data_IF_278059157556
#
_entry.id   IF_278059157556
#
_cell.length_a   1.000
_cell.length_b   1.000
_cell.length_c   1.000
_cell.angle_alpha   90.00
_cell.angle_beta   90.00
_cell.angle_gamma   90.00
#
_symmetry.space_group_name_H-M   'P 1'
#
loop_
_entity.id
_entity.type
_entity.pdbx_description
1 polymer ?
#
# COMPACT_ATOMS: atom_id res chain seq x y z
N UNK A 1 -19.42 35.71 -4.89
CA UNK A 1 -19.18 36.12 -6.11
C UNK A 1 -17.98 36.16 -6.73
N UNK A 2 -16.84 36.06 -6.22
CA UNK A 2 -15.55 36.04 -6.99
C UNK A 2 -15.53 34.13 -7.23
N UNK A 3 -16.29 33.40 -6.71
CA UNK A 3 -16.16 32.00 -6.49
C UNK A 3 -16.94 31.22 -7.69
N UNK A 4 -17.75 32.32 -8.09
CA UNK A 4 -18.90 31.84 -8.88
C UNK A 4 -18.09 31.42 -10.94
N UNK A 5 -16.96 32.29 -11.06
CA UNK A 5 -16.26 32.40 -11.92
C UNK A 5 -15.70 31.03 -12.29
N UNK A 6 -14.77 30.24 -10.92
CA UNK A 6 -14.47 29.27 -10.88
C UNK A 6 -14.86 28.26 -11.16
N UNK A 7 -16.46 28.01 -11.19
CA UNK A 7 -16.56 26.67 -11.52
C UNK A 7 -17.04 26.08 -12.56
N UNK A 8 -15.99 24.56 -12.97
CA UNK A 8 -15.90 23.77 -13.85
C UNK A 8 -16.59 22.46 -14.33
N UNK A 9 -17.63 22.34 -14.95
CA UNK A 9 -17.92 21.00 -15.21
C UNK A 9 -19.03 21.25 -14.19
N UNK A 10 -19.42 21.59 -13.02
CA UNK A 10 -20.44 21.31 -12.15
C UNK A 10 -19.94 21.27 -11.06
N UNK A 11 -18.74 21.68 -11.03
CA UNK A 11 -17.85 21.41 -9.72
C UNK A 11 -17.01 22.68 -9.53
N UNK A 12 -17.20 23.13 -7.88
CA UNK A 12 -16.67 24.47 -7.10
C UNK A 12 -15.67 23.92 -6.33
N UNK A 13 -14.39 24.08 -6.77
CA UNK A 13 -13.07 24.09 -5.21
C UNK A 13 -13.11 25.39 -4.78
N UNK A 14 -13.15 25.09 -3.44
CA UNK A 14 -12.61 26.54 -2.57
C UNK A 14 -11.61 25.95 -1.92
N UNK A 15 -10.18 26.77 -1.86
CA UNK A 15 -9.09 26.09 -1.29
C UNK A 15 -8.48 27.36 -0.50
N UNK A 16 -8.06 27.51 1.03
CA UNK A 16 -7.18 28.44 1.75
C UNK A 16 -7.95 28.29 2.74
N UNK A 17 -6.83 29.14 3.92
CA UNK A 17 -7.15 29.40 5.26
C UNK A 17 -8.56 30.43 5.17
N UNK A 18 -9.95 30.40 4.60
CA UNK A 18 -10.60 31.22 4.55
C UNK A 18 -11.81 30.89 5.80
N UNK A 19 -12.22 32.10 6.48
CA UNK A 19 -13.06 32.09 7.22
C UNK A 19 -14.84 32.27 5.98
N UNK A 20 -15.32 31.62 5.81
CA UNK A 20 -16.33 30.99 5.57
C UNK A 20 -17.48 31.14 6.84
N UNK A 21 -17.61 32.37 6.61
CA UNK A 21 -19.05 32.75 8.11
C UNK A 21 -20.24 32.50 7.35
N UNK A 22 -20.33 32.48 6.33
CA UNK A 22 -21.42 31.73 5.09
C UNK A 22 -21.24 31.03 3.89
N UNK A 23 -21.94 30.03 3.80
CA UNK A 23 -22.24 29.73 2.52
C UNK A 23 -23.65 29.78 1.55
N UNK A 24 -24.63 30.96 2.02
CA UNK A 24 -25.64 31.24 1.36
C UNK A 24 -25.63 31.71 0.40
N UNK A 25 -24.60 32.38 -0.29
CA UNK A 25 -24.71 32.34 -1.32
C UNK A 25 -24.45 31.34 -2.71
N UNK A 26 -24.42 30.17 -2.13
CA UNK A 26 -24.70 28.87 -2.67
C UNK A 26 -25.68 28.25 -3.03
N UNK A 27 -26.92 29.06 -2.17
CA UNK A 27 -28.16 28.47 -1.97
C UNK A 27 -28.71 27.91 -3.37
N UNK A 28 -28.92 28.92 -4.11
CA UNK A 28 -29.50 28.59 -5.35
C UNK A 28 -28.28 28.41 -6.57
N UNK A 29 -27.37 28.24 -6.65
CA UNK A 29 -26.05 27.84 -7.24
C UNK A 29 -26.27 26.04 -7.71
N UNK A 30 -26.66 25.99 -8.91
CA UNK A 30 -26.63 24.74 -9.56
C UNK A 30 -25.10 24.21 -9.93
N UNK A 31 -24.44 23.22 -8.85
CA UNK A 31 -23.28 22.74 -8.83
C UNK A 31 -23.76 21.37 -8.18
N UNK A 32 -23.00 20.29 -8.46
CA UNK A 32 -23.10 18.60 -8.27
C UNK A 32 -21.91 19.00 -7.54
N UNK A 33 -20.76 19.32 -7.55
CA UNK A 33 -19.60 18.82 -6.45
C UNK A 33 -18.98 20.20 -6.16
N UNK A 34 -19.27 20.05 -4.25
CA UNK A 34 -18.82 21.31 -3.89
C UNK A 34 -17.24 20.85 -2.92
N UNK A 35 -16.53 21.14 -3.17
CA UNK A 35 -14.84 20.51 -2.41
C UNK A 35 -14.56 22.20 -1.83
N UNK A 36 -14.34 21.92 -0.02
CA UNK A 36 -13.97 23.10 0.52
C UNK A 36 -12.99 21.88 1.34
N UNK A 37 -11.90 22.73 1.48
CA UNK A 37 -10.08 22.23 2.28
C UNK A 37 -10.05 23.04 3.06
N UNK A 38 -9.41 23.33 4.27
CA UNK A 38 -8.99 24.12 5.13
C UNK A 38 -9.57 24.96 5.43
N UNK A 39 -10.93 25.03 5.54
CA UNK A 39 -11.40 26.26 6.51
C UNK A 39 -11.41 26.00 8.02
N UNK A 40 -11.37 27.11 8.52
CA UNK A 40 -11.25 26.82 10.23
C UNK A 40 -12.88 27.10 10.48
N UNK A 41 -13.65 27.97 10.20
CA UNK A 41 -15.07 27.68 10.31
C UNK A 41 -16.07 27.74 9.58
N UNK A 42 -16.74 26.83 9.60
CA UNK A 42 -18.27 26.81 8.65
C UNK A 42 -18.92 26.92 9.47
N UNK A 43 -19.81 27.88 9.81
CA UNK A 43 -21.74 28.15 10.29
C UNK A 43 -22.00 27.42 9.26
N UNK A 44 -22.50 26.32 9.01
CA UNK A 44 -23.04 25.35 8.41
C UNK A 44 -23.99 25.69 7.95
N UNK A 45 -24.84 26.80 7.83
CA UNK A 45 -25.94 27.43 6.79
C UNK A 45 -25.68 27.37 5.41
N UNK A 46 -26.03 26.11 5.06
CA UNK A 46 -25.73 25.88 3.34
C UNK A 46 -27.25 24.96 3.43
N UNK A 47 -28.29 25.44 2.58
CA UNK A 47 -29.47 24.96 1.85
C UNK A 47 -29.31 24.91 0.48
N UNK A 48 -28.45 23.82 -0.17
CA UNK A 48 -28.27 23.35 -1.54
C UNK A 48 -28.88 22.41 -1.74
N UNK A 49 -29.98 22.11 -2.67
CA UNK A 49 -30.38 20.56 -3.13
C UNK A 49 -29.83 20.31 -4.65
N UNK A 50 -29.18 20.69 -5.06
CA UNK A 50 -28.52 20.57 -6.45
C UNK A 50 -26.79 19.56 -5.80
N UNK A 51 -26.31 20.15 -4.76
CA UNK A 51 -24.80 19.51 -4.55
C UNK A 51 -25.20 18.19 -4.18
N UNK A 52 -24.57 17.10 -4.94
CA UNK A 52 -25.10 15.14 -4.97
C UNK A 52 -23.55 14.96 -4.01
N UNK A 53 -22.31 15.64 -4.34
CA UNK A 53 -21.02 15.43 -3.45
C UNK A 53 -20.61 16.45 -2.69
N UNK A 54 -20.62 16.39 -1.53
CA UNK A 54 -19.75 17.64 -0.80
C UNK A 54 -18.43 17.09 0.19
N UNK A 55 -17.68 17.47 -0.12
CA UNK A 55 -15.94 17.24 0.01
C UNK A 55 -15.72 18.31 0.77
N UNK A 56 -15.57 18.14 2.42
CA UNK A 56 -15.37 19.05 3.60
C UNK A 56 -14.03 18.72 4.30
N UNK A 57 -13.27 17.70 3.62
CA UNK A 57 -12.55 17.69 4.48
C UNK A 57 -10.99 18.55 5.13
N UNK A 58 -10.52 17.85 6.09
CA UNK A 58 -9.57 18.33 6.89
C UNK A 58 -10.06 20.46 7.06
N UNK A 59 -11.17 20.41 7.38
CA UNK A 59 -11.78 21.61 7.66
C UNK A 59 -12.07 22.01 9.29
N UNK A 60 -11.47 21.45 10.31
CA UNK A 60 -11.80 21.70 11.87
C UNK A 60 -12.96 22.05 12.27
N UNK A 61 -14.15 21.46 11.24
CA UNK A 61 -15.35 22.04 11.92
C UNK A 61 -15.71 20.76 12.62
N UNK A 62 -16.86 21.36 13.80
CA UNK A 62 -17.24 21.02 15.07
C UNK A 62 -18.50 20.62 14.92
N UNK A 63 -19.27 20.55 13.80
CA UNK A 63 -20.76 20.38 13.44
C UNK A 63 -20.87 20.77 12.05
N UNK A 64 -22.19 19.58 12.03
CA UNK A 64 -23.00 19.54 10.45
C UNK A 64 -24.15 20.34 10.37
N UNK A 65 -24.46 20.59 11.94
CA UNK A 65 -25.57 21.58 12.21
C UNK A 65 -26.22 22.46 11.28
N UNK A 66 -27.20 22.66 10.09
CA UNK A 66 -27.79 23.53 9.52
C UNK A 66 -27.26 23.52 8.03
N UNK A 67 -26.45 22.12 7.41
CA UNK A 67 -26.12 21.71 6.18
C UNK A 67 -27.51 20.94 5.48
N UNK A 68 -28.30 21.74 5.18
CA UNK A 68 -29.48 20.84 4.18
C UNK A 68 -29.34 20.82 2.99
N UNK A 69 -28.89 19.50 2.82
CA UNK A 69 -28.65 19.30 0.88
C UNK A 69 -29.48 17.41 0.94
N UNK A 70 -30.82 17.57 0.12
CA UNK A 70 -31.81 16.59 0.30
C UNK A 70 -31.43 15.99 -1.18
N UNK A 71 -30.65 16.51 -1.85
CA UNK A 71 -29.96 15.66 -2.86
C UNK A 71 -28.66 15.05 -2.76
N UNK A 72 -27.91 15.41 -1.60
CA UNK A 72 -26.82 14.61 -1.55
C UNK A 72 -26.32 13.42 -1.20
N UNK A 73 -25.44 12.95 -1.88
CA UNK A 73 -25.41 11.23 -2.35
C UNK A 73 -23.85 11.29 -1.69
N UNK A 74 -22.92 11.90 -1.48
CA UNK A 74 -21.84 11.59 -1.06
C UNK A 74 -21.20 12.79 -0.19
N UNK A 75 -20.87 12.77 0.96
CA UNK A 75 -20.49 13.42 2.20
C UNK A 75 -19.16 13.27 2.81
N UNK A 76 -17.75 13.69 2.40
CA UNK A 76 -16.98 13.56 2.86
C UNK A 76 -16.21 14.10 3.92
N UNK A 77 -16.20 14.00 5.06
CA UNK A 77 -15.97 14.73 6.38
C UNK A 77 -14.64 14.43 7.07
N UNK A 78 -13.73 13.82 6.16
CA UNK A 78 -12.58 13.24 7.17
C UNK A 78 -11.39 14.55 7.82
N UNK A 79 -11.28 14.13 8.55
CA UNK A 79 -10.10 14.55 9.25
C UNK A 79 -10.77 16.52 9.38
N UNK A 80 -11.51 15.92 10.42
CA UNK A 80 -12.52 17.38 11.21
C UNK A 80 -12.27 16.95 12.91
N UNK A 81 -13.04 17.94 13.48
CA UNK A 81 -13.30 17.79 14.94
C UNK A 81 -14.67 17.56 15.64
N UNK A 82 -15.54 16.56 14.35
CA UNK A 82 -17.25 16.45 14.64
C UNK A 82 -16.72 15.62 16.21
N UNK A 83 -17.78 16.87 16.56
CA UNK A 83 -18.06 16.39 17.98
C UNK A 83 -19.81 15.42 18.55
N UNK A 84 -20.78 15.69 17.17
CA UNK A 84 -22.11 14.68 17.30
C UNK A 84 -22.01 14.73 15.29
N UNK A 85 -23.09 13.57 15.11
CA UNK A 85 -23.26 13.40 13.86
C UNK A 85 -25.04 13.61 14.15
N UNK A 86 -25.48 13.83 14.78
CA UNK A 86 -26.68 13.52 14.81
C UNK A 86 -27.51 14.56 13.71
N UNK A 87 -27.53 15.20 12.89
CA UNK A 87 -28.04 16.23 12.28
C UNK A 87 -27.48 15.45 10.75
N UNK A 88 -26.92 14.32 10.41
CA UNK A 88 -26.37 13.52 8.92
C UNK A 88 -28.03 12.79 8.55
N UNK A 89 -28.59 12.68 9.77
CA UNK A 89 -30.07 12.43 9.15
C UNK A 89 -30.87 13.37 7.91
N UNK A 90 -30.31 14.45 8.09
CA UNK A 90 -30.82 15.22 7.13
C UNK A 90 -30.41 15.17 5.83
N UNK A 91 -29.52 14.23 5.41
CA UNK A 91 -29.11 13.71 3.89
C UNK A 91 -29.75 12.66 3.69
N UNK A 92 -31.06 12.37 3.59
CA UNK A 92 -31.96 11.13 3.13
C UNK A 92 -31.23 9.94 2.26
N UNK A 93 -30.44 11.00 0.96
CA UNK A 93 -30.40 9.75 -0.13
C UNK A 93 -28.75 9.60 -0.25
N UNK A 94 -28.15 10.24 1.48
CA UNK A 94 -27.10 9.91 1.47
C UNK A 94 -26.31 7.94 1.19
N UNK A 95 -25.34 7.84 0.24
CA UNK A 95 -25.02 6.62 -0.12
C UNK A 95 -23.45 6.44 0.19
N UNK A 96 -22.87 7.75 0.47
CA UNK A 96 -21.37 7.35 0.92
C UNK A 96 -21.30 8.88 2.07
N UNK A 97 -20.15 7.65 3.19
CA UNK A 97 -19.76 8.82 3.66
C UNK A 97 -19.12 8.38 4.39
N UNK A 98 -17.68 9.40 4.45
CA UNK A 98 -16.52 9.49 5.06
C UNK A 98 -16.92 10.48 6.16
N UNK A 99 -16.17 9.73 7.47
CA UNK A 99 -16.03 10.25 8.87
C UNK A 99 -14.69 10.12 9.61
N UNK A 100 -13.52 9.40 8.94
CA UNK A 100 -12.85 9.54 9.25
C UNK A 100 -11.80 9.95 10.02
N UNK A 101 -11.14 9.77 10.70
CA UNK A 101 -10.49 11.09 11.61
C UNK A 101 -10.94 12.22 12.36
N UNK A 102 -12.30 11.90 12.77
CA UNK A 102 -12.80 12.53 13.73
C UNK A 102 -13.29 12.21 14.96
N UNK A 103 -12.88 12.41 16.26
CA UNK A 103 -12.48 11.55 17.52
C UNK A 103 -14.06 11.36 18.64
N UNK A 104 -13.87 10.09 18.60
CA UNK A 104 -15.23 9.61 19.69
C UNK A 104 -16.54 9.85 19.07
N UNK A 105 -17.02 9.13 17.50
CA UNK A 105 -17.94 9.57 17.13
C UNK A 105 -19.04 8.59 18.02
N UNK A 106 -20.00 8.68 18.42
CA UNK A 106 -20.93 8.44 18.34
C UNK A 106 -22.21 7.64 17.12
N UNK A 107 -21.99 6.51 16.72
CA UNK A 107 -22.63 6.19 15.37
C UNK A 107 -24.42 5.53 15.69
N UNK A 108 -24.73 6.21 16.56
CA UNK A 108 -26.06 5.76 16.95
C UNK A 108 -26.93 6.39 15.78
N UNK A 109 -26.66 7.79 15.32
CA UNK A 109 -27.47 8.54 14.33
C UNK A 109 -27.22 7.75 12.93
N UNK A 110 -26.50 6.65 12.47
CA UNK A 110 -26.24 6.25 11.76
C UNK A 110 -27.36 4.92 10.93
N UNK A 111 -28.28 4.49 12.49
CA UNK A 111 -29.29 4.12 11.93
C UNK A 111 -30.40 3.98 11.18
N UNK A 112 -30.50 5.55 10.95
CA UNK A 112 -31.51 6.32 10.14
C UNK A 112 -31.03 6.23 8.55
N UNK A 113 -29.98 5.98 8.50
CA UNK A 113 -29.44 6.14 6.57
C UNK A 113 -28.85 4.29 6.62
N UNK A 114 -30.18 3.36 6.15
CA UNK A 114 -29.98 2.33 5.93
C UNK A 114 -29.61 2.41 4.09
N UNK A 115 -29.79 3.44 3.42
CA UNK A 115 -29.37 3.81 1.94
C UNK A 115 -27.70 3.81 2.16
N UNK A 116 -26.62 3.57 2.69
CA UNK A 116 -25.57 3.87 2.86
C UNK A 116 -25.32 2.92 2.12
N UNK A 117 -24.14 2.62 0.95
CA UNK A 117 -23.43 1.59 0.44
C UNK A 117 -21.79 2.12 0.54
N UNK A 118 -21.39 3.09 1.08
CA UNK A 118 -20.26 2.82 1.52
C UNK A 118 -20.17 3.89 3.05
N UNK A 119 -19.39 3.54 4.12
CA UNK A 119 -18.82 4.18 5.35
C UNK A 119 -17.48 3.45 5.60
N UNK A 120 -16.75 4.96 5.85
CA UNK A 120 -16.16 5.17 6.14
C UNK A 120 -16.04 5.67 7.56
N UNK A 121 -14.81 5.18 8.83
CA UNK A 121 -14.85 5.68 10.09
C UNK A 121 -13.52 5.44 10.54
N UNK A 122 -12.23 5.36 10.16
CA UNK A 122 -11.12 4.93 10.78
C UNK A 122 -10.52 6.06 11.26
N UNK A 123 -10.18 5.73 12.40
CA UNK A 123 -9.67 6.45 13.67
C UNK A 123 -10.70 7.03 14.47
N UNK A 124 -11.59 6.99 14.55
CA UNK A 124 -13.13 7.76 15.31
C UNK A 124 -13.35 7.47 16.52
N UNK A 125 -12.10 6.10 17.41
CA UNK A 125 -12.51 5.41 18.67
C UNK A 125 -14.07 5.39 18.79
N UNK A 126 -14.12 4.72 17.69
CA UNK A 126 -15.51 4.10 17.96
C UNK A 126 -15.54 2.51 18.88
N UNK A 127 -16.63 2.61 20.05
CA UNK A 127 -16.60 2.07 20.99
C UNK A 127 -17.86 0.79 20.59
N UNK A 128 -19.08 1.41 20.24
CA UNK A 128 -20.54 1.12 20.17
C UNK A 128 -20.88 1.15 18.72
N UNK A 129 -20.38 0.46 18.00
CA UNK A 129 -21.11 -0.04 16.55
C UNK A 129 -22.40 -0.35 15.89
N UNK A 130 -23.24 -0.63 17.31
CA UNK A 130 -24.42 -1.70 16.92
C UNK A 130 -25.24 -1.14 15.98
N UNK A 131 -25.54 0.34 15.70
CA UNK A 131 -26.46 1.47 14.31
C UNK A 131 -26.05 0.63 13.52
N UNK A 132 -24.97 -0.41 13.10
CA UNK A 132 -24.54 -0.40 11.89
C UNK A 132 -25.10 -1.53 11.28
N UNK A 133 -25.76 -2.35 12.51
CA UNK A 133 -26.62 -3.67 12.18
C UNK A 133 -27.85 -3.33 10.78
N UNK A 134 -28.43 -2.07 10.97
CA UNK A 134 -29.89 -1.61 9.83
C UNK A 134 -29.12 -1.05 8.45
N UNK A 135 -27.48 -0.92 8.74
CA UNK A 135 -26.79 -0.51 6.99
C UNK A 135 -26.66 -2.14 6.11
N UNK A 136 -27.79 -2.90 5.67
CA UNK A 136 -27.81 -3.29 5.07
C UNK A 136 -27.22 -3.92 3.92
N UNK A 137 -27.53 -2.16 3.05
CA UNK A 137 -27.38 -2.20 1.69
C UNK A 137 -25.62 -2.17 1.79
N UNK A 138 -24.73 -2.02 2.99
CA UNK A 138 -23.26 -1.53 2.98
C UNK A 138 -22.78 -2.70 2.12
N UNK A 139 -22.02 -2.13 0.93
CA UNK A 139 -20.40 -2.84 0.19
C UNK A 139 -19.25 -2.64 0.58
N UNK A 140 -19.37 -1.74 1.29
CA UNK A 140 -17.83 -1.11 1.87
C UNK A 140 -17.80 -0.41 2.71
N UNK A 141 -16.80 -1.02 3.79
CA UNK A 141 -16.89 -0.51 5.45
C UNK A 141 -15.24 -0.41 6.00
N UNK A 142 -14.85 0.73 6.26
CA UNK A 142 -13.50 0.99 6.73
C UNK A 142 -14.18 1.15 8.61
N UNK A 143 -13.50 0.67 9.17
CA UNK A 143 -13.16 1.23 10.62
C UNK A 143 -12.19 0.83 11.67
N UNK A 144 -10.75 0.93 10.57
CA UNK A 144 -9.63 0.70 11.04
C UNK A 144 -8.98 1.92 12.04
N UNK A 145 -8.23 1.04 13.12
CA UNK A 145 -7.43 2.48 14.03
C UNK A 145 -8.44 2.83 14.91
N UNK A 146 -9.72 1.96 15.40
CA UNK A 146 -10.44 2.36 16.36
C UNK A 146 -10.23 1.71 17.47
N UNK A 147 -9.32 0.70 17.94
CA UNK A 147 -8.95 0.07 18.99
C UNK A 147 -9.58 -1.15 19.18
N UNK A 148 -10.39 -1.20 19.99
CA UNK A 148 -10.92 -2.88 20.73
C UNK A 148 -13.04 -2.26 20.74
N UNK A 149 -13.22 -2.88 19.65
CA UNK A 149 -14.61 -2.92 19.04
C UNK A 149 -14.99 -4.12 19.13
N UNK A 150 -16.34 -4.26 19.26
CA UNK A 150 -17.26 -5.59 19.12
C UNK A 150 -17.56 -5.41 17.44
N UNK A 151 -17.52 -6.15 16.97
CA UNK A 151 -17.60 -6.61 15.68
C UNK A 151 -18.96 -7.34 15.41
N UNK A 152 -19.90 -7.82 16.29
CA UNK A 152 -21.11 -8.47 16.24
C UNK A 152 -22.32 -8.30 15.72
N UNK A 153 -21.95 -6.59 15.53
CA UNK A 153 -23.23 -5.83 15.07
C UNK A 153 -23.49 -6.21 13.02
N UNK A 154 -21.75 -6.33 12.73
CA UNK A 154 -21.88 -6.51 11.36
C UNK A 154 -22.35 -7.90 10.54
N UNK A 155 -22.69 -8.53 11.98
CA UNK A 155 -22.80 -9.73 11.18
C UNK A 155 -24.54 -9.82 9.97
N UNK A 156 -25.03 -8.44 9.98
CA UNK A 156 -26.13 -8.46 9.14
C UNK A 156 -25.72 -7.95 7.82
N UNK A 157 -24.64 -7.49 7.63
CA UNK A 157 -23.77 -6.57 6.68
C UNK A 157 -23.85 -7.83 5.42
N UNK A 158 -24.33 -8.38 4.67
CA UNK A 158 -24.06 -9.16 4.02
C UNK A 158 -24.00 -9.01 2.64
N UNK A 159 -24.16 -8.02 2.14
CA UNK A 159 -23.81 -7.31 0.91
C UNK A 159 -22.29 -6.74 1.11
N UNK A 160 -21.54 -7.05 1.96
CA UNK A 160 -20.00 -6.32 1.77
C UNK A 160 -19.06 -6.89 1.18
N UNK A 161 -18.74 -6.35 0.07
CA UNK A 161 -17.57 -7.17 -0.67
C UNK A 161 -16.40 -6.30 -0.58
N UNK A 162 -16.18 -4.98 0.32
CA UNK A 162 -14.93 -4.85 1.03
C UNK A 162 -15.14 -4.29 2.33
N UNK A 163 -13.87 -5.12 3.29
CA UNK A 163 -14.04 -4.49 4.59
C UNK A 163 -12.87 -4.32 5.35
N UNK A 164 -12.34 -3.40 5.63
CA UNK A 164 -11.00 -2.87 6.36
C UNK A 164 -11.31 -2.53 7.55
N UNK A 165 -10.40 -3.08 8.64
CA UNK A 165 -10.86 -3.27 10.12
C UNK A 165 -9.04 -3.68 11.27
N UNK A 166 -7.77 -3.05 9.84
CA UNK A 166 -6.71 -2.75 9.98
C UNK A 166 -6.38 -1.99 11.68
N UNK A 167 -5.41 -2.64 12.28
CA UNK A 167 -5.23 -1.39 13.39
C UNK A 167 -5.88 -1.67 14.28
N UNK A 168 -6.94 -2.42 15.29
CA UNK A 168 -7.88 -2.56 15.87
C UNK A 168 -7.15 -3.44 16.87
N UNK A 169 -7.77 -4.03 17.58
CA UNK A 169 -7.52 -5.01 19.20
C UNK A 169 -8.84 -5.78 19.08
N UNK A 170 -9.07 -6.16 17.55
CA UNK A 170 -10.30 -7.40 17.80
C UNK A 170 -9.76 -8.44 18.53
N UNK A 171 -10.66 -9.15 19.57
CA UNK A 171 -10.73 -10.60 20.80
C UNK A 171 -11.71 -11.34 19.57
N UNK A 172 -12.43 -11.03 19.11
CA UNK A 172 -13.60 -12.19 18.31
C UNK A 172 -14.00 -11.69 17.00
N UNK A 173 -13.97 -12.32 15.85
CA UNK A 173 -14.31 -12.37 14.64
C UNK A 173 -15.37 -13.13 14.01
N UNK A 174 -16.15 -13.71 15.31
CA UNK A 174 -17.08 -15.12 14.15
C UNK A 174 -18.11 -14.16 13.37
N UNK A 175 -18.78 -12.62 13.71
CA UNK A 175 -19.43 -12.01 13.10
C UNK A 175 -19.24 -12.19 10.75
N UNK A 176 -17.48 -12.70 11.16
CA UNK A 176 -17.18 -12.69 9.44
C UNK A 176 -17.64 -14.02 8.84
N UNK A 177 -18.29 -14.65 9.58
CA UNK A 177 -18.35 -15.94 8.95
C UNK A 177 -19.80 -15.32 8.32
N UNK A 178 -20.67 -14.30 8.11
CA UNK A 178 -22.12 -14.07 7.52
C UNK A 178 -21.34 -13.73 6.22
N UNK A 179 -20.25 -13.01 5.82
CA UNK A 179 -20.32 -12.03 5.01
C UNK A 179 -19.56 -12.98 4.13
N UNK A 180 -20.42 -13.88 3.05
CA UNK A 180 -20.22 -14.33 2.17
C UNK A 180 -19.47 -14.08 1.20
N UNK A 181 -20.26 -12.92 0.80
CA UNK A 181 -20.09 -11.89 -0.35
C UNK A 181 -18.39 -11.35 -0.85
N UNK A 182 -17.88 -10.87 0.61
CA UNK A 182 -16.69 -10.64 0.40
C UNK A 182 -15.70 -10.68 -0.16
N UNK A 183 -15.19 -10.00 -0.98
CA UNK A 183 -13.71 -10.05 -2.10
C UNK A 183 -12.42 -9.37 -1.43
N UNK A 184 -12.69 -8.42 -0.47
CA UNK A 184 -11.23 -8.26 -0.10
C UNK A 184 -11.57 -7.47 1.41
N UNK A 185 -10.83 -8.43 1.89
CA UNK A 185 -10.35 -7.97 3.63
C UNK A 185 -9.44 -7.78 4.32
N UNK A 186 -9.12 -6.58 4.89
CA UNK A 186 -8.05 -6.46 5.66
C UNK A 186 -8.20 -6.06 7.27
N UNK A 187 -7.87 -7.18 7.85
CA UNK A 187 -7.45 -7.02 9.68
C UNK A 187 -6.18 -7.24 9.95
N UNK A 188 -4.93 -6.49 9.38
CA UNK A 188 -3.58 -6.69 9.82
C UNK A 188 -3.47 -5.51 10.93
N UNK A 189 -2.86 -6.31 11.87
CA UNK A 189 -2.60 -5.65 13.20
C UNK A 189 -3.68 -6.05 14.18
N UNK A 190 -4.34 -6.87 13.94
CA UNK A 190 -5.60 -7.73 15.35
C UNK A 190 -4.81 -8.80 15.89
N UNK A 191 -3.79 -8.33 16.70
CA UNK A 191 -2.99 -9.28 17.62
C UNK A 191 -3.47 -9.94 18.73
N UNK A 192 -5.13 -9.65 18.87
CA UNK A 192 -5.64 -10.37 19.82
C UNK A 192 -6.41 -10.96 19.68
N UNK A 193 -6.73 -11.42 17.82
CA UNK A 193 -7.84 -12.02 17.86
C UNK A 193 -7.31 -14.01 18.08
N UNK A 194 -8.39 -14.52 18.59
CA UNK A 194 -8.04 -15.84 19.58
C UNK A 194 -8.16 -16.83 18.41
N UNK A 195 -9.25 -16.81 17.47
CA UNK A 195 -9.90 -18.08 16.23
C UNK A 195 -10.22 -16.99 15.44
N UNK A 196 -9.19 -17.70 14.20
CA UNK A 196 -9.40 -17.26 12.79
C UNK A 196 -10.28 -18.03 11.52
N UNK A 197 -11.07 -19.26 12.41
CA UNK A 197 -11.75 -20.20 11.66
C UNK A 197 -13.04 -20.02 11.17
N UNK A 198 -13.41 -18.41 11.29
CA UNK A 198 -14.53 -18.06 10.81
C UNK A 198 -14.32 -17.48 9.23
N UNK A 199 -12.93 -17.17 9.12
CA UNK A 199 -12.52 -16.69 7.65
C UNK A 199 -12.68 -17.63 7.02
N UNK A 200 -12.78 -19.01 7.27
CA UNK A 200 -12.49 -20.24 6.16
C UNK A 200 -14.03 -20.20 5.43
N UNK A 201 -15.52 -19.42 5.65
CA UNK A 201 -16.34 -19.10 5.11
C UNK A 201 -16.23 -18.50 3.74
N UNK A 202 -15.21 -17.27 4.14
CA UNK A 202 -14.85 -16.38 2.72
C UNK A 202 -14.79 -16.33 1.74
N UNK A 203 -15.28 -17.36 1.25
CA UNK A 203 -14.76 -18.15 -0.08
C UNK A 203 -14.58 -17.26 -1.40
N UNK A 204 -15.28 -16.48 -1.19
CA UNK A 204 -15.07 -15.29 -2.59
C UNK A 204 -13.96 -14.27 -2.38
N UNK A 205 -13.07 -14.06 -1.58
CA UNK A 205 -12.11 -13.22 -0.99
C UNK A 205 -10.74 -13.52 -2.39
N UNK A 206 -10.54 -12.62 -3.00
CA UNK A 206 -9.44 -12.43 -4.05
C UNK A 206 -8.39 -11.86 -3.07
N UNK A 207 -8.95 -10.59 -2.01
CA UNK A 207 -6.82 -10.01 -1.77
C UNK A 207 -7.81 -10.37 0.14
N UNK A 208 -6.38 -10.40 0.58
CA UNK A 208 -6.84 -10.96 1.97
C UNK A 208 -5.27 -10.50 2.84
N UNK A 209 -5.84 -9.56 3.83
CA UNK A 209 -4.07 -8.86 4.36
C UNK A 209 -4.40 -9.10 5.76
N UNK A 210 -4.09 -10.11 6.77
CA UNK A 210 -3.71 -10.43 7.74
C UNK A 210 -2.15 -10.67 8.27
N UNK A 211 -1.74 -9.90 7.93
CA UNK A 211 -0.23 -9.61 8.68
C UNK A 211 -0.42 -9.12 10.14
N UNK A 212 0.98 -9.09 10.96
CA UNK A 212 0.68 -8.85 12.37
C UNK A 212 -0.48 -9.77 12.99
N UNK A 213 -0.62 -10.27 13.34
CA UNK A 213 -2.00 -11.05 13.79
C UNK A 213 -1.70 -11.96 14.54
N UNK A 214 -0.74 -12.56 15.20
CA UNK A 214 -0.04 -13.43 15.66
C UNK A 214 -0.38 -14.74 15.26
N UNK A 215 -0.95 -15.44 14.08
CA UNK A 215 -1.51 -16.43 13.88
C UNK A 215 -0.14 -17.32 13.66
N UNK A 216 -0.92 -18.48 14.02
CA UNK A 216 -0.39 -19.94 14.76
C UNK A 216 -0.70 -20.70 13.58
N UNK A 217 -2.24 -21.16 13.80
CA UNK A 217 -3.05 -22.11 12.92
C UNK A 217 -3.79 -21.16 11.19
N UNK A 218 -3.41 -21.63 10.37
CA UNK A 218 -3.72 -21.00 9.10
C UNK A 218 -4.77 -22.54 8.34
N UNK A 219 -5.02 -23.15 9.13
CA UNK A 219 -5.97 -24.31 8.23
C UNK A 219 -6.95 -24.00 7.49
N UNK A 220 -7.23 -22.77 8.41
CA UNK A 220 -8.61 -22.18 7.50
C UNK A 220 -8.14 -21.31 6.03
N UNK A 221 -7.22 -21.22 5.87
CA UNK A 221 -6.93 -20.73 4.11
C UNK A 221 -6.94 -21.41 3.36
N UNK A 222 -7.09 -23.12 3.56
CA UNK A 222 -6.92 -24.43 2.99
C UNK A 222 -8.31 -24.16 2.24
N UNK A 223 -9.63 -23.25 2.37
CA UNK A 223 -10.67 -23.04 1.92
C UNK A 223 -10.57 -22.05 0.95
N UNK A 224 -9.96 -21.17 1.21
CA UNK A 224 -9.78 -19.53 -0.09
C UNK A 224 -9.06 -19.65 -0.96
N UNK A 225 -9.51 -20.63 -2.05
CA UNK A 225 -8.98 -21.32 -3.43
C UNK A 225 -9.08 -19.95 -4.27
N UNK A 226 -9.77 -19.55 -4.25
CA UNK A 226 -9.81 -17.97 -5.65
C UNK A 226 -9.17 -16.90 -4.89
N UNK A 227 -7.95 -16.80 -3.89
CA UNK A 227 -7.13 -15.46 -3.40
C UNK A 227 -6.42 -15.88 -4.49
N UNK A 228 -6.45 -14.39 -4.91
CA UNK A 228 -5.20 -13.90 -5.88
C UNK A 228 -4.38 -13.29 -5.15
N UNK A 229 -4.13 -12.68 -3.93
CA UNK A 229 -3.40 -11.82 -3.46
C UNK A 229 -3.60 -11.98 -1.96
N UNK A 230 -2.66 -12.23 -1.21
CA UNK A 230 -2.40 -12.56 0.32
C UNK A 230 -1.13 -12.23 0.77
N UNK A 231 -1.46 -11.53 1.93
CA UNK A 231 -0.08 -10.71 2.72
C UNK A 231 -0.28 -12.12 4.40
N UNK A 232 0.32 -12.50 4.78
CA UNK A 232 0.53 -12.74 5.95
C UNK A 232 2.04 -12.47 6.57
N UNK A 233 2.36 -11.16 6.21
CA UNK A 233 3.64 -10.93 6.78
C UNK A 233 3.47 -10.75 8.20
N UNK A 234 4.83 -10.51 9.16
CA UNK A 234 5.18 -10.62 10.35
C UNK A 234 4.37 -11.41 11.65
N UNK A 235 3.85 -12.46 10.76
CA UNK A 235 3.17 -13.72 11.62
C UNK A 235 4.39 -15.01 11.24
N UNK A 236 5.40 -14.39 12.94
CA UNK A 236 6.50 -15.25 13.15
C UNK A 236 6.27 -16.65 13.89
N UNK A 237 4.99 -16.88 14.00
CA UNK A 237 4.70 -18.42 14.91
C UNK A 237 4.14 -19.18 13.96
N UNK A 238 3.88 -19.12 13.04
CA UNK A 238 3.27 -19.88 11.37
C UNK A 238 4.69 -21.26 11.21
N UNK A 239 4.05 -22.41 11.58
CA UNK A 239 4.74 -23.43 11.39
C UNK A 239 4.80 -24.54 10.08
N UNK A 240 3.38 -24.34 9.63
CA UNK A 240 2.56 -25.05 8.35
C UNK A 240 2.21 -24.64 7.59
N UNK A 241 3.10 -23.77 6.71
CA UNK A 241 3.06 -22.91 5.54
C UNK A 241 2.73 -24.02 4.18
N UNK A 242 2.63 -25.46 4.07
CA UNK A 242 2.25 -26.22 3.67
C UNK A 242 0.83 -26.45 3.14
N UNK A 243 0.05 -26.11 3.98
CA UNK A 243 -1.65 -25.46 4.25
C UNK A 243 -1.74 -24.55 2.72
N UNK A 244 -0.69 -23.66 2.71
CA UNK A 244 -0.56 -23.10 1.24
C UNK A 244 -1.28 -23.84 0.06
N UNK A 245 -1.06 -24.76 -0.07
CA UNK A 245 -0.42 -25.53 -1.10
C UNK A 245 -1.67 -25.37 -2.15
N UNK A 246 -3.07 -25.14 -1.66
CA UNK A 246 -4.75 -25.24 -2.29
C UNK A 246 -4.59 -23.89 -2.85
N UNK A 247 -3.86 -22.64 -2.54
CA UNK A 247 -3.86 -21.34 -3.17
C UNK A 247 -3.41 -21.37 -4.62
N UNK A 248 -3.93 -22.13 -5.60
CA UNK A 248 -3.22 -21.93 -6.82
C UNK A 248 -3.38 -20.88 -7.74
N UNK A 249 -4.29 -20.05 -7.71
CA UNK A 249 -4.70 -18.67 -7.88
C UNK A 249 -3.99 -17.68 -7.80
N UNK A 250 -3.44 -17.97 -6.39
CA UNK A 250 -2.36 -16.48 -6.04
C UNK A 250 -1.59 -16.19 -7.27
N UNK A 251 -1.49 -14.62 -7.42
CA UNK A 251 -0.58 -13.97 -8.39
C UNK A 251 0.10 -13.02 -7.28
N UNK A 252 0.02 -12.27 -6.01
CA UNK A 252 0.63 -12.10 -5.45
C UNK A 252 0.90 -12.66 -3.59
N UNK A 253 2.01 -12.81 -3.20
CA UNK A 253 2.11 -13.29 -1.73
C UNK A 253 3.34 -12.34 -0.72
N UNK A 254 2.95 -11.89 0.25
CA UNK A 254 3.74 -10.93 1.20
C UNK A 254 4.02 -11.61 2.23
N UNK A 255 5.58 -12.67 2.34
CA UNK A 255 5.61 -13.10 3.62
C UNK A 255 6.63 -12.41 4.43
N UNK A 256 6.82 -11.45 4.34
CA UNK A 256 7.86 -10.57 4.64
C UNK A 256 7.95 -10.96 6.45
N UNK A 257 8.77 -10.73 6.97
CA UNK A 257 9.45 -11.41 8.43
C UNK A 257 8.43 -12.16 8.91
N UNK A 258 7.85 -13.63 8.30
CA UNK A 258 7.44 -14.30 8.57
C UNK A 258 8.29 -16.05 9.44
N UNK A 259 9.74 -15.79 9.70
CA UNK A 259 10.80 -16.39 10.43
C UNK A 259 10.43 -17.90 9.35
N UNK A 260 9.93 -18.09 8.55
CA UNK A 260 10.35 -19.26 7.38
C UNK A 260 11.82 -19.82 7.64
N UNK A 261 11.62 -20.95 7.46
CA UNK A 261 12.71 -22.04 7.38
C UNK A 261 12.98 -22.66 6.33
N UNK A 262 11.91 -22.80 5.64
CA UNK A 262 12.14 -23.61 4.43
C UNK A 262 10.63 -22.86 3.65
N UNK A 263 10.75 -22.76 1.74
CA UNK A 263 9.56 -22.42 1.29
C UNK A 263 8.79 -23.49 -0.17
N UNK A 264 9.50 -24.56 0.34
CA UNK A 264 9.22 -25.73 -0.64
C UNK A 264 7.79 -25.68 -1.12
N UNK A 265 6.74 -25.53 -0.39
CA UNK A 265 5.43 -24.69 -0.78
C UNK A 265 5.36 -24.38 -1.67
N UNK A 266 5.92 -23.36 -2.19
CA UNK A 266 5.81 -22.05 -3.41
C UNK A 266 5.61 -22.43 -4.44
N UNK A 267 6.16 -23.66 -4.66
CA UNK A 267 6.27 -24.26 -6.46
C UNK A 267 4.96 -24.68 -6.86
N UNK A 268 4.17 -24.73 -5.93
CA UNK A 268 2.45 -24.93 -6.48
C UNK A 268 2.15 -23.64 -7.14
N UNK A 269 2.16 -22.16 -6.59
CA UNK A 269 1.91 -20.97 -7.52
C UNK A 269 2.72 -20.33 -8.83
N UNK A 270 2.42 -21.48 -9.37
CA UNK A 270 2.70 -21.35 -11.12
C UNK A 270 2.22 -19.89 -11.61
N UNK A 271 1.17 -19.26 -11.06
CA UNK A 271 0.27 -18.10 -11.77
C UNK A 271 1.12 -16.71 -10.83
N UNK A 272 2.19 -16.99 -10.09
CA UNK A 272 2.90 -16.12 -8.52
C UNK A 272 3.90 -14.94 -9.63
N UNK A 273 3.27 -13.99 -9.93
CA UNK A 273 4.09 -12.86 -10.61
C UNK A 273 4.53 -11.78 -9.29
N UNK A 274 4.12 -11.65 -8.31
CA UNK A 274 4.96 -11.02 -6.84
C UNK A 274 5.04 -11.06 -5.64
N UNK A 275 6.49 -11.26 -5.58
CA UNK A 275 6.66 -12.15 -4.30
C UNK A 275 8.12 -11.58 -2.87
N UNK A 276 6.67 -10.95 -1.73
CA UNK A 276 7.98 -10.83 -0.71
C UNK A 276 8.54 -12.02 -0.06
N UNK A 277 9.65 -11.85 0.41
CA UNK A 277 10.44 -12.75 1.14
C UNK A 277 11.38 -12.06 2.12
N UNK A 278 11.12 -10.85 2.56
CA UNK A 278 12.47 -10.38 2.99
C UNK A 278 12.10 -10.62 4.41
N UNK A 279 13.74 -10.54 5.25
CA UNK A 279 13.48 -10.45 6.56
C UNK A 279 13.30 -12.18 6.95
N UNK A 280 13.65 -12.94 5.94
CA UNK A 280 13.28 -14.44 6.75
C UNK A 280 15.09 -14.62 6.25
N UNK A 281 15.72 -14.83 7.54
CA UNK A 281 17.07 -15.27 7.28
C UNK A 281 17.20 -16.71 6.78
N UNK A 282 18.19 -17.08 6.26
CA UNK A 282 18.78 -18.29 5.81
C UNK A 282 17.99 -18.86 4.93
N UNK A 283 16.74 -18.68 4.25
CA UNK A 283 15.79 -19.52 3.74
C UNK A 283 16.46 -19.81 2.05
N UNK A 284 16.50 -21.16 2.04
CA UNK A 284 16.98 -22.40 0.78
C UNK A 284 15.87 -21.53 -0.54
N UNK A 285 16.33 -20.39 -1.22
CA UNK A 285 15.73 -20.13 -2.44
C UNK A 285 15.62 -20.79 -3.30
N UNK A 286 16.03 -22.27 -3.38
CA UNK A 286 16.08 -23.23 -4.54
C UNK A 286 14.81 -23.60 -5.61
N UNK A 287 13.69 -23.16 -4.28
CA UNK A 287 12.01 -23.55 -5.01
C UNK A 287 11.72 -22.77 -5.89
N UNK A 288 11.99 -21.42 -5.59
CA UNK A 288 11.47 -20.25 -6.46
C UNK A 288 12.02 -20.49 -8.45
N UNK A 289 13.24 -21.42 -8.55
CA UNK A 289 13.06 -22.07 -10.03
C UNK A 289 12.09 -22.23 -11.09
N UNK A 290 11.13 -22.56 -10.21
CA UNK A 290 9.94 -23.12 -11.05
C UNK A 290 8.75 -22.01 -11.22
N UNK A 291 9.32 -20.67 -10.42
CA UNK A 291 8.10 -19.59 -10.66
C UNK A 291 8.20 -18.81 -11.89
N UNK A 292 8.36 -19.02 -13.19
CA UNK A 292 8.77 -18.57 -14.27
C UNK A 292 7.71 -17.43 -14.48
N UNK A 293 6.86 -16.69 -13.80
CA UNK A 293 5.67 -15.74 -14.26
C UNK A 293 5.86 -14.80 -13.19
N UNK A 294 7.15 -15.22 -12.50
CA UNK A 294 7.72 -13.64 -11.49
C UNK A 294 8.34 -12.16 -11.91
N UNK A 295 7.28 -11.62 -11.57
CA UNK A 295 8.14 -10.07 -11.99
C UNK A 295 8.89 -9.14 -10.79
N UNK A 296 8.08 -9.62 -10.34
CA UNK A 296 8.54 -8.68 -9.04
C UNK A 296 9.18 -9.55 -7.64
N UNK A 297 10.24 -9.49 -7.27
CA UNK A 297 10.89 -10.59 -6.34
C UNK A 297 11.57 -9.55 -5.31
N UNK A 298 11.30 -9.53 -4.09
CA UNK A 298 12.39 -8.77 -2.47
C UNK A 298 12.37 -10.31 -1.62
N UNK A 299 13.87 -9.81 -1.47
CA UNK A 299 14.69 -10.96 -0.42
C UNK A 299 15.26 -10.34 0.40
N UNK A 300 15.17 -8.95 0.26
CA UNK A 300 15.95 -8.26 1.38
C UNK A 300 16.31 -8.50 2.92
N UNK A 301 17.53 -8.38 3.21
CA UNK A 301 18.38 -8.86 4.17
C UNK A 301 17.73 -10.10 4.98
N UNK A 302 18.20 -11.25 3.94
CA UNK A 302 17.32 -12.48 3.65
C UNK A 302 18.43 -13.61 4.34
N UNK A 303 19.63 -13.53 4.14
CA UNK A 303 20.98 -13.85 3.73
C UNK A 303 20.95 -14.73 2.80
N UNK A 304 20.76 -14.30 1.96
CA UNK A 304 20.61 -15.31 0.41
C UNK A 304 22.34 -14.74 -0.01
N UNK A 305 23.48 -15.91 -0.38
CA UNK A 305 24.36 -15.82 -0.79
C UNK A 305 24.82 -16.61 -2.45
N UNK A 306 23.60 -16.90 -3.01
CA UNK A 306 23.90 -17.11 -4.36
C UNK A 306 22.21 -17.13 -4.59
N UNK A 307 22.02 -16.67 -5.67
CA UNK A 307 20.99 -16.01 -6.72
C UNK A 307 20.96 -17.22 -8.15
N UNK A 308 21.54 -18.70 -7.87
CA UNK A 308 21.24 -19.27 -9.45
C UNK A 308 20.24 -19.85 -9.29
N UNK A 309 19.27 -20.11 -8.47
CA UNK A 309 18.06 -20.49 -8.13
C UNK A 309 17.40 -19.67 -9.08
N UNK A 310 17.76 -18.01 -9.27
CA UNK A 310 16.74 -16.99 -10.41
C UNK A 310 16.84 -17.40 -11.33
N UNK A 311 18.34 -18.06 -12.65
CA UNK A 311 18.42 -17.81 -13.53
C UNK A 311 17.10 -18.12 -14.82
N UNK A 312 16.43 -19.21 -13.98
CA UNK A 312 15.01 -19.49 -15.04
C UNK A 312 14.01 -17.95 -15.15
N UNK A 313 14.07 -16.75 -14.03
CA UNK A 313 13.19 -15.95 -13.91
C UNK A 313 13.11 -15.28 -15.28
N UNK A 314 13.38 -15.35 -15.89
CA UNK A 314 13.29 -14.25 -17.37
C UNK A 314 12.30 -13.52 -17.18
N UNK A 315 11.47 -13.37 -16.54
CA UNK A 315 10.21 -12.39 -16.95
C UNK A 315 10.51 -11.48 -15.65
N UNK A 316 11.47 -11.94 -14.86
CA UNK A 316 11.28 -10.99 -13.30
C UNK A 316 11.91 -9.62 -14.07
N UNK A 317 11.65 -8.13 -13.66
CA UNK A 317 11.68 -6.78 -13.60
C UNK A 317 12.33 -6.27 -13.28
N UNK A 318 11.88 -6.85 -11.76
CA UNK A 318 11.97 -5.50 -10.45
C UNK A 318 12.86 -6.73 -9.51
N UNK A 319 13.32 -6.82 -9.01
CA UNK A 319 14.72 -6.88 -8.17
C UNK A 319 15.30 -6.94 -7.02
N UNK A 320 15.06 -6.73 -5.42
CA UNK A 320 15.48 -6.09 -4.38
C UNK A 320 16.13 -7.75 -3.46
N UNK A 321 17.73 -7.53 -3.24
CA UNK A 321 18.97 -8.13 -2.77
C UNK A 321 19.22 -7.33 -1.65
N UNK A 322 18.87 -5.96 -1.33
CA UNK A 322 19.46 -5.20 -0.62
C UNK A 322 20.19 -5.79 0.58
N UNK A 323 21.04 -5.81 1.22
CA UNK A 323 21.88 -6.10 2.68
C UNK A 323 22.01 -7.75 2.39
N UNK A 324 21.71 -8.37 1.98
CA UNK A 324 22.27 -9.82 1.23
C UNK A 324 24.06 -9.96 0.99
N UNK A 325 24.79 -10.24 2.16
CA UNK A 325 26.33 -9.77 1.97
C UNK A 325 26.91 -11.25 1.52
N UNK A 326 27.81 -10.80 1.29
CA UNK A 326 28.83 -11.78 0.56
C UNK A 326 28.29 -13.01 -0.76
N UNK A 327 27.46 -11.85 -1.79
CA UNK A 327 26.85 -12.04 -2.58
C UNK A 327 27.11 -12.72 -4.03
N UNK A 328 26.86 -14.34 -4.59
CA UNK A 328 27.28 -14.35 -5.82
C UNK A 328 26.02 -13.91 -6.68
N UNK A 329 26.45 -12.91 -7.47
CA UNK A 329 25.44 -12.35 -8.45
C UNK A 329 25.57 -13.05 -9.88
N UNK A 330 26.62 -13.73 -10.48
CA UNK A 330 26.72 -14.45 -11.43
C UNK A 330 25.46 -14.96 -12.40
N UNK A 331 24.49 -15.48 -11.92
CA UNK A 331 23.12 -15.67 -12.33
C UNK A 331 22.46 -14.76 -12.40
N UNK A 332 22.85 -13.17 -12.41
CA UNK A 332 21.79 -12.12 -12.55
C UNK A 332 21.99 -11.85 -14.40
N UNK A 333 23.34 -12.26 -15.47
CA UNK A 333 23.71 -12.60 -16.64
C UNK A 333 22.64 -13.01 -17.06
N UNK A 334 21.38 -14.20 -16.67
CA UNK A 334 20.50 -14.43 -17.56
C UNK A 334 18.82 -13.91 -17.16
N UNK A 335 19.11 -12.70 -16.76
CA UNK A 335 17.76 -11.80 -16.12
C UNK A 335 17.68 -10.58 -16.69
N UNK A 336 18.04 -10.82 -18.22
CA UNK A 336 18.16 -9.47 -18.72
C UNK A 336 16.83 -8.89 -18.71
N UNK A 337 15.91 -9.09 -18.57
CA UNK A 337 14.58 -8.26 -18.71
C UNK A 337 14.41 -7.45 -17.36
N UNK A 338 15.50 -7.62 -16.76
CA UNK A 338 15.33 -6.25 -15.25
C UNK A 338 15.55 -5.45 -15.83
N UNK A 339 14.65 -4.22 -15.10
CA UNK A 339 14.37 -2.59 -15.26
C UNK A 339 14.97 -2.18 -13.98
N UNK A 340 14.85 -2.39 -12.64
CA UNK A 340 14.81 -1.92 -11.11
C UNK A 340 15.78 -3.39 -10.82
N UNK A 341 17.03 -2.92 -10.23
CA UNK A 341 17.65 -3.89 -9.47
C UNK A 341 18.59 -2.91 -8.53
N UNK A 342 18.10 -3.63 -7.12
CA UNK A 342 19.06 -3.69 -6.01
C UNK A 342 19.84 -4.62 -5.43
N UNK A 343 21.01 -3.98 -5.63
CA UNK A 343 22.09 -5.05 -4.57
C UNK A 343 22.68 -4.05 -3.62
N UNK A 344 22.34 -2.80 -2.96
CA UNK A 344 22.79 -1.87 -2.25
C UNK A 344 23.69 -3.33 -0.58
N UNK A 345 24.81 -2.63 -0.19
CA UNK A 345 24.81 -3.50 1.21
C UNK A 345 25.44 -5.25 0.59
N UNK A 346 25.41 -5.55 -0.48
CA UNK A 346 25.83 -6.93 -1.02
C UNK A 346 27.17 -7.48 -0.76
N UNK A 347 28.14 -6.78 -0.52
CA UNK A 347 29.64 -6.81 -0.48
C UNK A 347 30.29 -6.87 -1.40
N UNK A 348 29.45 -6.73 -2.87
CA UNK A 348 30.52 -6.72 -4.37
C UNK A 348 31.50 -6.10 -4.57
N UNK A 349 32.52 -6.57 -5.35
CA UNK A 349 33.69 -6.13 -5.46
C UNK A 349 33.50 -6.25 -7.46
N UNK A 350 33.22 -7.47 -7.73
CA UNK A 350 32.76 -7.50 -9.14
C UNK A 350 31.41 -7.62 -9.59
N UNK A 351 31.04 -6.81 -10.35
CA UNK A 351 29.45 -6.59 -11.13
C UNK A 351 30.10 -6.52 -13.04
N UNK A 352 30.75 -7.60 -13.14
CA UNK A 352 30.83 -7.19 -14.55
C UNK A 352 29.64 -8.20 -15.00
N UNK A 353 28.80 -9.05 -14.63
CA UNK A 353 27.66 -9.68 -15.17
C UNK A 353 26.26 -8.92 -15.13
N UNK A 354 26.84 -7.26 -14.71
CA UNK A 354 25.78 -6.58 -14.28
C UNK A 354 25.95 -5.73 -16.65
N UNK A 355 26.76 -5.87 -17.37
CA UNK A 355 26.51 -5.39 -18.54
C UNK A 355 25.80 -6.10 -19.54
N UNK A 356 25.51 -6.95 -18.88
CA UNK A 356 24.34 -7.58 -19.67
C UNK A 356 22.63 -7.33 -19.46
N UNK A 357 22.93 -6.51 -18.22
CA UNK A 357 21.27 -6.25 -18.15
C UNK A 357 20.66 -4.59 -18.67
N UNK A 358 20.86 -4.95 -19.69
CA UNK A 358 21.04 -3.25 -21.02
C UNK A 358 19.76 -2.42 -20.68
N UNK A 359 18.97 -3.46 -20.30
CA UNK A 359 17.09 -2.56 -19.49
C UNK A 359 17.38 -2.14 -18.70
N UNK A 360 18.16 -2.09 -17.63
CA UNK A 360 17.95 -1.40 -16.31
C UNK A 360 17.93 -0.20 -16.83
N UNK A 361 17.03 0.40 -15.64
CA UNK A 361 16.15 1.62 -15.61
C UNK A 361 16.85 2.40 -14.15
N UNK A 362 16.78 1.56 -12.93
CA UNK A 362 16.86 2.03 -12.02
C UNK A 362 18.20 1.16 -11.24
N UNK A 363 18.83 1.40 -10.89
CA UNK A 363 20.51 0.56 -10.07
C UNK A 363 20.86 1.29 -9.02
N UNK A 364 20.71 0.33 -7.88
CA UNK A 364 21.12 0.69 -6.17
C UNK A 364 22.16 -0.34 -5.87
N UNK A 365 23.51 -0.20 -5.96
CA UNK A 365 25.11 -1.10 -5.90
C UNK A 365 25.51 -0.20 -5.04
N UNK A 366 25.23 0.79 -4.27
CA UNK A 366 25.51 1.69 -2.75
C UNK A 366 26.47 0.75 -1.84
N UNK A 367 26.75 1.01 -1.18
CA UNK A 367 27.75 0.54 -0.01
C UNK A 367 28.18 -1.35 -0.21
N UNK A 368 28.87 -1.62 -1.23
CA UNK A 368 29.65 -2.62 -1.49
C UNK A 368 30.68 -2.33 -1.59
N UNK A 369 31.72 -3.11 -2.32
CA UNK A 369 33.41 -3.03 -2.80
C UNK A 369 33.80 -2.67 -3.89
N UNK A 370 33.02 -2.13 -4.62
CA UNK A 370 33.30 -1.78 -5.73
C UNK A 370 34.43 -0.79 -6.69
N UNK A 371 35.51 -1.30 -7.17
CA UNK A 371 36.40 -0.22 -7.87
C UNK A 371 36.14 -0.23 -9.29
N UNK A 372 35.65 -0.93 -10.36
CA UNK A 372 36.03 -0.63 -11.45
C UNK A 372 34.02 -0.67 -11.93
N UNK A 373 33.91 0.33 -12.46
CA UNK A 373 32.24 0.48 -13.43
C UNK A 373 32.48 0.26 -14.53
N UNK A 374 33.45 0.10 -15.77
CA UNK A 374 33.83 -0.31 -16.71
C UNK A 374 32.33 -1.18 -16.79
N UNK A 375 31.78 -2.20 -16.50
CA UNK A 375 30.40 -2.97 -16.99
C UNK A 375 29.39 -2.13 -17.23
N UNK A 376 28.94 -0.52 -16.49
CA UNK A 376 27.93 -0.44 -16.65
C UNK A 376 27.95 0.60 -17.79
N UNK A 377 29.31 0.80 -18.45
CA UNK A 377 29.21 1.79 -19.42
C UNK A 377 27.95 1.13 -20.52
N UNK A 378 27.61 -0.34 -20.74
CA UNK A 378 26.59 -0.97 -21.75
C UNK A 378 25.18 -0.06 -21.54
N UNK A 379 24.62 0.03 -20.28
CA UNK A 379 23.74 0.43 -19.27
C UNK A 379 23.03 1.64 -19.65
N UNK A 380 22.70 1.82 -20.84
CA UNK A 380 22.90 3.20 -21.67
C UNK A 380 21.65 3.83 -21.45
N UNK A 381 20.19 2.96 -20.61
CA UNK A 381 18.53 2.88 -20.58
C UNK A 381 18.86 3.38 -18.70
N UNK A 382 19.71 3.53 -18.26
CA UNK A 382 20.14 3.83 -16.88
C UNK A 382 19.57 5.26 -16.43
N UNK A 383 18.25 5.97 -15.78
CA UNK A 383 17.74 6.70 -15.36
C UNK A 383 18.30 7.14 -14.18
N UNK A 384 18.20 6.28 -12.81
CA UNK A 384 18.77 6.32 -11.75
C UNK A 384 19.84 5.11 -11.43
N UNK A 385 20.93 5.81 -10.81
CA UNK A 385 21.83 4.85 -10.07
C UNK A 385 22.50 5.46 -8.79
N UNK A 386 22.58 4.92 -8.15
CA UNK A 386 23.33 4.96 -6.53
C UNK A 386 24.08 4.09 -6.15
N UNK A 387 25.06 4.84 -6.00
CA UNK A 387 26.78 3.79 -6.13
C UNK A 387 27.65 4.53 -4.95
N UNK A 388 27.41 5.19 -3.90
CA UNK A 388 28.01 5.64 -2.50
C UNK A 388 28.13 4.74 -2.22
N UNK A 389 29.60 4.95 -1.28
CA UNK A 389 30.31 4.03 -0.43
C UNK A 389 30.41 3.04 -1.41
N UNK A 390 31.61 2.89 -2.27
CA UNK A 390 32.69 2.26 -2.77
C UNK A 390 33.96 2.34 -3.05
N UNK A 391 34.60 1.75 -3.55
CA UNK A 391 35.97 1.60 -3.62
C UNK A 391 36.43 2.41 -5.18
N UNK A 392 35.32 2.92 -5.68
CA UNK A 392 36.13 3.42 -7.48
C UNK A 392 36.98 4.90 -7.41
N UNK A 393 37.79 4.45 -8.19
CA UNK A 393 38.58 5.52 -8.66
C UNK A 393 38.45 5.88 -9.89
N UNK A 394 37.97 5.34 -11.10
CA UNK A 394 37.54 5.78 -12.01
C UNK A 394 36.32 5.76 -12.62
N UNK A 395 35.50 6.74 -12.86
CA UNK A 395 34.33 7.04 -13.34
C UNK A 395 34.13 7.25 -14.40
N UNK A 396 34.79 7.08 -15.46
CA UNK A 396 35.30 7.36 -16.88
C UNK A 396 33.72 6.59 -17.35
N UNK A 397 33.95 5.16 -17.23
CA UNK A 397 32.94 4.69 -17.62
C UNK A 397 31.30 5.00 -17.47
N UNK A 398 30.81 6.08 -17.09
CA UNK A 398 29.55 6.96 -16.00
C UNK A 398 29.55 8.19 -16.55
N UNK A 399 30.27 8.86 -17.13
CA UNK A 399 30.36 10.31 -17.25
C UNK A 399 29.11 10.97 -17.91
N UNK A 400 29.04 10.57 -18.82
CA UNK A 400 27.89 10.17 -19.94
C UNK A 400 26.35 10.38 -19.09
N UNK A 401 26.37 10.14 -18.12
CA UNK A 401 25.15 9.51 -17.48
C UNK A 401 24.18 10.74 -17.27
N UNK A 402 22.75 10.94 -17.41
CA UNK A 402 22.26 12.43 -16.98
C UNK A 402 22.23 12.97 -15.84
N UNK A 403 22.94 12.03 -14.76
CA UNK A 403 22.74 12.51 -13.33
C UNK A 403 23.92 12.25 -12.53
N UNK A 404 25.35 12.29 -13.60
CA UNK A 404 26.48 12.23 -13.32
C UNK A 404 27.09 12.67 -11.68
N UNK A 405 27.42 13.96 -12.20
CA UNK A 405 27.34 15.10 -11.50
C UNK A 405 26.75 15.04 -9.42
N UNK A 406 25.54 13.96 -9.54
CA UNK A 406 24.87 14.31 -8.33
C UNK A 406 25.53 12.63 -8.04
N UNK A 407 25.99 11.73 -8.80
CA UNK A 407 26.52 10.82 -8.10
C UNK A 407 28.21 10.41 -7.75
N UNK A 408 29.14 11.29 -8.55
CA UNK A 408 30.01 11.53 -7.86
C UNK A 408 30.33 12.59 -6.41
N UNK A 409 29.21 13.28 -6.33
CA UNK A 409 29.69 14.46 -5.24
C UNK A 409 29.35 13.40 -4.28
N UNK A 410 28.46 12.61 -4.04
CA UNK A 410 28.26 11.86 -3.19
C UNK A 410 28.90 10.51 -2.55
N UNK A 411 30.04 10.01 -4.12
CA UNK A 411 30.93 8.97 -3.69
C UNK A 411 31.55 9.62 -3.28
N UNK A 412 32.40 10.98 -3.27
CA UNK A 412 33.99 11.10 -2.51
C UNK A 412 33.90 11.84 -1.44
N UNK A 413 34.47 11.33 -0.09
CA UNK A 413 34.94 11.92 0.77
C UNK A 413 35.78 12.79 0.79
N UNK A 414 35.40 13.92 1.52
CA UNK A 414 35.78 15.21 1.42
C UNK A 414 37.63 15.48 0.77
N UNK A 415 38.22 14.47 0.44
CA UNK A 415 39.89 14.56 -0.33
C UNK A 415 40.06 14.23 -1.55
N UNK A 416 38.81 13.69 -2.03
CA UNK A 416 39.20 13.34 -3.71
C UNK A 416 38.18 14.43 -4.86
N UNK A 417 38.94 14.52 -5.66
CA UNK A 417 38.82 15.60 -6.26
C UNK A 417 37.70 15.01 -7.50
N UNK A 418 36.52 15.85 -7.66
CA UNK A 418 35.91 15.79 -9.02
C UNK A 418 36.92 15.75 -10.08
N UNK A 419 36.54 14.94 -11.21
CA UNK A 419 37.39 15.21 -12.47
C UNK A 419 36.35 15.82 -13.12
N UNK A 420 37.52 17.18 -13.57
CA UNK A 420 36.95 17.47 -14.73
C UNK A 420 36.67 17.46 -16.13
N UNK A 421 36.10 18.03 -17.17
CA UNK A 421 36.27 17.21 -18.35
C UNK A 421 37.30 18.14 -19.45
N UNK A 422 38.62 17.95 -18.80
CA UNK A 422 39.74 18.68 -19.35
C UNK A 422 40.89 17.84 -19.76
N UNK A 423 40.87 16.65 -19.90
CA UNK A 423 41.56 15.49 -20.69
C UNK A 423 41.15 15.07 -22.00
N UNK A 424 40.81 15.92 -22.80
CA UNK A 424 40.96 15.57 -24.38
C UNK A 424 42.39 16.24 -24.78
N UNK A 425 43.06 15.40 -25.81
CA UNK A 425 43.85 16.15 -26.77
C UNK A 425 45.27 16.72 -26.34
N UNK A 426 46.23 16.31 -26.21
CA UNK A 426 47.44 16.72 -27.65
C UNK A 426 48.32 15.57 -27.23
N UNK A 427 48.43 15.07 -28.38
CA UNK A 427 50.23 14.08 -28.93
C UNK A 427 50.84 14.95 -29.65
N UNK A 428 52.12 15.46 -29.42
CA UNK A 428 53.28 15.52 -29.86
C UNK A 428 54.37 15.90 -29.11
N UNK A 429 54.95 15.51 -28.84
CA UNK A 429 56.24 14.53 -29.89
C UNK A 429 56.75 13.57 -29.28
#
# INVERSE_FOLDING_TARGET
MQFLNSIKDGTLEIRGQLELNSLEFLQDVDIKTLTIQNCKNIEPKLNNNYIKEFNLKFSSIKSIEGLHMNGLQSLNLCSNELTSIDHIVSFPQLQELDLSSNKNIDTSPLQHLPQLVKLHMDGCGLKDISALQSLVNLKDLSVQGNGEIDISSIQKLTQLTKLCMAYNNLKNIDALKFLVNLQELNIYRNNNVGDFSPLQYLVQLNTLEVGACNLTDISWLQKLCNLQNLSLQYNQQMDQLGKLQTLHSLESLNLFRCCLKEISFIKVFVNLKVLFLNGNYGVDITPLQSLTQLSELVLETSDVRNVYALKSLVNLTKLNLYKNRNLDITALQYLTGLTHLNLEGCTLDNITVLQELVHLKELFISSNLIICVNPLKKLTNLQQLQIQSNLIQDFSAIMNHPNFNRYVISTLTSDQEIPTDNQKVSHTK
#
